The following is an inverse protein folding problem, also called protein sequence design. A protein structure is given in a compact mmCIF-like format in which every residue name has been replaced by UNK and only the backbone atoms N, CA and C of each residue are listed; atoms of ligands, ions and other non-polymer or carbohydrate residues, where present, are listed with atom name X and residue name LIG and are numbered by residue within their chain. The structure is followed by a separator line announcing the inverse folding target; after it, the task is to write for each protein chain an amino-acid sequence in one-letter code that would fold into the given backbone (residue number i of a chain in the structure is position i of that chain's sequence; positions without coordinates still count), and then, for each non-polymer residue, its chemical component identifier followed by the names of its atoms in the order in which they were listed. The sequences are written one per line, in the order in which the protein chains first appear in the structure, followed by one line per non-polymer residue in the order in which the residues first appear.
data_IF_444371685430
#
_entry.id   IF_444371685430
#
_cell.length_a   1.000
_cell.length_b   1.000
_cell.length_c   1.000
_cell.angle_alpha   90.00
_cell.angle_beta   90.00
_cell.angle_gamma   90.00
#
_symmetry.space_group_name_H-M   'P 1'
#
loop_
_entity.id
_entity.type
_entity.pdbx_description
1 polymer ?
#
# COMPACT_ATOMS: atom_id res chain seq x y z
N UNK A 1 23.33 30.09 24.12
CA UNK A 1 22.18 30.90 23.40
C UNK A 1 21.17 30.61 22.85
N UNK A 2 20.39 31.10 23.48
CA UNK A 2 18.87 31.01 23.23
C UNK A 2 18.25 31.22 21.48
N UNK A 3 17.77 30.46 21.12
CA UNK A 3 17.07 30.64 20.19
C UNK A 3 16.03 31.19 20.30
N UNK A 4 15.42 32.47 19.83
CA UNK A 4 14.12 33.33 20.14
C UNK A 4 13.02 32.84 18.61
N UNK A 5 12.25 32.89 19.17
CA UNK A 5 11.32 32.41 18.23
C UNK A 5 11.06 33.71 16.59
N UNK A 6 11.71 32.74 15.25
CA UNK A 6 11.11 32.99 14.50
C UNK A 6 9.99 32.81 14.20
N UNK A 7 8.70 33.99 14.42
CA UNK A 7 7.62 33.94 13.48
C UNK A 7 6.86 35.11 12.42
N UNK A 8 7.89 34.78 11.65
CA UNK A 8 7.69 35.47 10.52
C UNK A 8 7.82 35.19 9.19
N UNK A 9 6.67 34.73 8.28
CA UNK A 9 6.42 34.69 6.94
C UNK A 9 7.39 35.22 5.86
N UNK A 10 7.72 36.25 5.77
CA UNK A 10 8.16 37.85 5.82
C UNK A 10 10.10 36.93 5.55
N UNK A 11 9.96 36.78 6.30
CA UNK A 11 11.94 35.66 6.04
C UNK A 11 11.98 35.03 5.60
N UNK A 12 11.23 33.88 5.41
CA UNK A 12 11.46 32.93 4.29
C UNK A 12 10.86 33.47 2.69
N UNK A 13 10.44 34.39 2.37
CA UNK A 13 10.55 35.02 1.08
C UNK A 13 11.35 35.61 0.68
N UNK A 14 12.04 36.14 1.67
CA UNK A 14 13.70 37.14 1.42
C UNK A 14 14.42 36.10 0.99
N UNK A 15 14.85 35.16 1.69
CA UNK A 15 15.81 33.60 1.99
C UNK A 15 15.76 33.06 0.40
N UNK A 16 14.53 33.15 -0.54
CA UNK A 16 14.48 32.19 -1.06
C UNK A 16 14.59 33.26 -2.88
N UNK A 17 14.66 34.51 -2.37
CA UNK A 17 14.48 35.33 -3.55
C UNK A 17 16.55 35.96 -3.41
N UNK A 18 17.06 35.77 -2.21
CA UNK A 18 18.11 35.62 -1.85
C UNK A 18 19.31 34.77 -2.38
N UNK A 19 18.52 33.38 -2.77
CA UNK A 19 18.88 32.10 -3.11
C UNK A 19 18.98 32.53 -4.93
N UNK A 20 18.04 33.26 -5.33
CA UNK A 20 17.52 33.15 -6.60
C UNK A 20 18.71 34.51 -7.71
N UNK A 21 18.45 35.39 -6.74
CA UNK A 21 19.55 36.55 -7.37
C UNK A 21 21.04 35.97 -7.11
N UNK A 22 21.60 35.08 -6.98
CA UNK A 22 22.68 34.32 -6.89
C UNK A 22 23.05 33.31 -8.32
N UNK A 23 22.19 32.98 -8.81
CA UNK A 23 22.19 32.41 -9.94
C UNK A 23 22.38 33.18 -10.90
N UNK A 24 22.69 34.26 -11.65
CA UNK A 24 23.11 34.77 -12.56
C UNK A 24 24.59 34.66 -12.98
N UNK A 25 25.18 33.77 -12.49
CA UNK A 25 27.05 33.97 -13.20
C UNK A 25 27.25 32.54 -13.15
N UNK A 26 27.17 32.10 -14.87
CA UNK A 26 27.69 30.91 -15.03
C UNK A 26 28.72 30.30 -14.75
N UNK A 27 28.94 28.63 -14.21
CA UNK A 27 29.53 28.28 -14.67
C UNK A 27 29.42 26.59 -13.87
N UNK A 28 29.33 25.61 -15.22
CA UNK A 28 29.38 24.15 -14.93
C UNK A 28 29.16 23.11 -14.02
N UNK A 29 28.29 22.31 -14.66
CA UNK A 29 27.48 20.72 -14.46
C UNK A 29 27.72 20.34 -12.81
N UNK A 30 27.89 20.17 -12.15
CA UNK A 30 28.08 19.73 -10.83
C UNK A 30 27.53 20.49 -9.09
N UNK A 31 26.51 21.45 -9.44
CA UNK A 31 26.07 22.07 -8.82
C UNK A 31 24.20 21.85 -8.79
N UNK A 32 23.82 21.30 -9.54
CA UNK A 32 22.63 20.95 -10.16
C UNK A 32 21.95 19.35 -8.73
N UNK A 33 23.18 18.79 -9.13
CA UNK A 33 23.00 17.49 -7.77
C UNK A 33 22.09 17.94 -6.53
N UNK A 34 23.36 18.73 -5.71
CA UNK A 34 23.65 18.85 -4.60
C UNK A 34 22.67 20.72 -4.39
N UNK A 35 21.83 21.11 -5.44
CA UNK A 35 20.72 21.87 -5.26
C UNK A 35 19.11 20.76 -4.74
N UNK A 36 19.50 19.88 -6.02
CA UNK A 36 17.98 19.25 -5.98
C UNK A 36 18.12 18.26 -4.78
N UNK A 37 19.23 17.91 -4.03
CA UNK A 37 19.29 16.95 -2.41
C UNK A 37 18.98 17.93 -1.52
N UNK A 38 19.45 19.40 -1.60
CA UNK A 38 19.38 20.30 -0.31
C UNK A 38 17.64 20.32 -0.31
N UNK A 39 17.06 21.36 -1.18
CA UNK A 39 15.96 20.91 -1.89
C UNK A 39 14.68 19.60 -1.23
N UNK A 40 14.83 18.46 -1.96
CA UNK A 40 14.46 17.63 -1.41
C UNK A 40 14.48 17.12 0.40
N UNK A 41 15.44 17.72 0.95
CA UNK A 41 16.00 17.60 2.28
C UNK A 41 15.49 18.88 3.47
N UNK A 42 14.96 19.66 2.80
CA UNK A 42 14.66 20.92 3.40
C UNK A 42 12.95 20.53 3.31
N UNK A 43 12.27 20.22 1.78
CA UNK A 43 11.10 19.98 1.73
C UNK A 43 10.26 18.76 2.95
N UNK A 44 11.75 17.73 3.26
CA UNK A 44 11.21 16.63 4.12
C UNK A 44 11.04 16.94 5.46
N UNK A 45 12.34 17.93 5.82
CA UNK A 45 12.39 18.51 6.77
C UNK A 45 10.99 19.67 7.42
N UNK A 46 10.65 20.61 6.67
CA UNK A 46 9.66 21.05 6.43
C UNK A 46 8.50 20.64 6.82
N UNK A 47 7.83 19.22 5.89
CA UNK A 47 6.97 18.40 5.96
C UNK A 47 6.58 18.27 7.06
N UNK A 48 7.87 17.52 7.98
CA UNK A 48 7.91 17.04 9.66
C UNK A 48 7.83 18.32 10.52
N UNK A 49 8.33 19.26 10.40
CA UNK A 49 8.29 20.36 11.20
C UNK A 49 6.40 20.86 11.41
N UNK A 50 5.82 20.74 9.69
CA UNK A 50 4.71 21.41 9.62
C UNK A 50 3.87 20.22 10.25
N UNK A 51 3.84 19.07 10.15
CA UNK A 51 3.28 18.01 10.68
C UNK A 51 3.45 18.02 11.93
N UNK A 52 4.67 18.59 12.67
CA UNK A 52 5.16 18.17 14.18
C UNK A 52 4.03 19.60 15.02
N UNK A 53 4.00 21.30 14.15
CA UNK A 53 3.07 22.21 14.78
C UNK A 53 1.51 21.85 14.70
N UNK A 54 1.30 21.14 14.25
CA UNK A 54 -0.07 20.92 14.07
C UNK A 54 -0.38 19.45 15.08
N UNK A 55 0.50 18.79 15.58
CA UNK A 55 0.37 17.79 16.88
C UNK A 55 -0.07 18.50 18.09
N UNK A 56 0.47 19.83 18.16
CA UNK A 56 0.09 20.12 19.74
C UNK A 56 -1.14 20.76 19.88
N UNK A 57 -2.74 20.90 19.18
CA UNK A 57 -3.57 21.08 19.56
C UNK A 57 -4.33 20.28 19.62
N UNK A 58 -4.73 19.32 18.43
CA UNK A 58 -5.64 18.10 18.62
C UNK A 58 -4.45 16.76 18.43
N UNK A 59 -4.87 15.25 19.10
CA UNK A 59 -4.21 14.22 18.98
C UNK A 59 -4.60 13.90 17.08
N UNK A 60 -4.02 13.98 16.22
CA UNK A 60 -4.25 13.37 14.82
C UNK A 60 -5.15 12.27 15.02
N UNK A 61 -6.44 12.03 14.06
CA UNK A 61 -7.16 11.32 14.37
C UNK A 61 -7.11 10.70 12.93
N UNK A 62 -7.06 9.37 12.69
CA UNK A 62 -7.57 8.71 11.33
C UNK A 62 -8.26 7.51 11.50
N UNK A 63 -9.68 7.87 10.38
CA UNK A 63 -10.38 6.80 10.20
C UNK A 63 -9.81 5.31 9.34
N UNK A 64 -10.33 4.39 9.62
CA UNK A 64 -9.67 3.05 9.22
C UNK A 64 -11.09 2.61 8.56
N UNK A 65 -10.85 2.09 7.46
CA UNK A 65 -12.43 1.57 6.70
C UNK A 65 -11.31 -0.04 6.28
N UNK A 66 -11.78 -1.00 7.01
CA UNK A 66 -11.29 -1.98 7.38
C UNK A 66 -12.24 -3.45 6.91
N UNK A 67 -11.81 -4.02 5.68
CA UNK A 67 -12.07 -5.31 5.26
C UNK A 67 -11.47 -6.68 5.95
N UNK A 68 -11.27 -7.53 5.80
CA UNK A 68 -10.88 -8.68 6.22
C UNK A 68 -9.57 -8.87 6.17
N UNK A 69 -8.48 -9.73 6.73
CA UNK A 69 -8.03 -9.84 6.73
C UNK A 69 -6.60 -9.25 7.58
N UNK A 70 -5.11 -9.87 8.06
CA UNK A 70 -4.85 -9.54 9.18
C UNK A 70 -3.77 -7.74 8.89
N UNK A 71 -4.58 -7.38 7.15
CA UNK A 71 -3.60 -5.91 6.95
C UNK A 71 -4.46 -4.87 7.78
N UNK A 72 -5.71 -4.72 8.75
CA UNK A 72 -5.78 -3.30 8.98
C UNK A 72 -5.41 -3.78 10.76
N UNK A 73 -4.59 -4.94 11.56
CA UNK A 73 -4.28 -4.96 12.33
C UNK A 73 -2.77 -4.77 12.43
N UNK A 74 -1.98 -5.05 11.79
CA UNK A 74 -0.55 -4.54 10.99
C UNK A 74 -0.21 -2.87 11.02
N UNK A 75 -1.71 -2.01 10.35
CA UNK A 75 -1.91 -0.72 10.37
C UNK A 75 -1.83 -0.43 11.67
N UNK A 76 -2.81 -0.78 12.60
CA UNK A 76 -3.38 -0.45 13.44
C UNK A 76 -1.81 -0.56 14.50
N UNK A 77 -0.99 -1.45 14.56
CA UNK A 77 -0.13 -1.87 15.48
C UNK A 77 1.37 -0.85 14.66
N UNK A 78 1.09 -0.73 14.05
CA UNK A 78 2.58 0.17 12.70
C UNK A 78 1.78 1.63 13.10
N UNK A 79 0.89 2.56 12.97
CA UNK A 79 0.67 3.45 13.25
C UNK A 79 0.56 3.88 14.80
N UNK A 80 0.43 3.06 15.82
CA UNK A 80 0.63 3.19 17.69
C UNK A 80 1.87 3.24 17.81
N UNK A 81 2.79 2.66 16.94
CA UNK A 81 4.23 2.57 16.96
C UNK A 81 4.94 4.20 16.98
N UNK A 82 4.77 4.22 15.71
CA UNK A 82 5.07 5.24 14.82
C UNK A 82 4.68 6.88 15.42
N UNK A 83 3.27 6.73 16.10
CA UNK A 83 2.84 7.91 16.87
C UNK A 83 1.50 6.88 17.55
N UNK A 84 2.28 7.76 19.22
CA UNK A 84 1.78 6.92 20.33
C UNK A 84 0.67 7.60 20.99
N UNK A 85 0.31 8.83 20.32
CA UNK A 85 -0.63 10.10 20.79
C UNK A 85 -1.69 9.89 19.26
N UNK A 86 -1.73 9.02 18.47
CA UNK A 86 -2.54 8.73 17.60
C UNK A 86 -4.05 8.26 17.99
N UNK A 87 -4.96 8.78 17.62
CA UNK A 87 -6.45 8.65 17.51
C UNK A 87 -6.70 7.60 16.23
N UNK A 88 -7.44 6.64 16.31
CA UNK A 88 -7.70 5.11 15.45
C UNK A 88 -9.01 5.18 15.54
N UNK A 89 -9.72 5.48 14.68
CA UNK A 89 -11.50 5.08 14.36
C UNK A 89 -11.74 4.06 13.25
N UNK A 90 -12.49 3.64 13.58
CA UNK A 90 -12.41 2.01 12.77
C UNK A 90 -14.12 1.87 12.28
N UNK A 91 -14.50 1.99 10.79
CA UNK A 91 -15.47 1.74 10.28
C UNK A 91 -15.09 0.13 9.61
N UNK A 92 -15.71 -0.54 10.64
CA UNK A 92 -15.89 -1.93 10.54
C UNK A 92 -17.31 -2.78 9.70
N UNK A 93 -16.77 -3.26 8.78
CA UNK A 93 -18.02 -4.46 7.63
C UNK A 93 -18.22 -5.48 8.39
N UNK A 94 -19.49 -5.51 8.48
CA UNK A 94 -20.52 -6.98 9.12
C UNK A 94 -19.94 -7.68 8.48
N UNK A 95 -19.55 -8.78 8.99
CA UNK A 95 -19.29 -10.13 8.41
C UNK A 95 -18.03 -10.50 7.35
N UNK A 96 -17.03 -9.41 7.82
CA UNK A 96 -15.91 -9.03 7.33
C UNK A 96 -14.76 -8.77 7.89
N UNK A 97 -14.95 -7.59 8.73
CA UNK A 97 -13.98 -7.44 9.30
C UNK A 97 -13.96 -8.17 11.01
N UNK A 98 -12.82 -8.45 11.62
CA UNK A 98 -12.60 -9.51 12.67
C UNK A 98 -13.19 -8.34 13.62
N UNK A 99 -13.88 -8.75 14.97
CA UNK A 99 -14.35 -8.33 15.54
C UNK A 99 -13.22 -7.45 16.79
N UNK A 100 -11.98 -8.67 16.83
CA UNK A 100 -10.95 -8.28 17.68
C UNK A 100 -9.98 -6.59 17.36
N UNK A 101 -10.39 -6.45 16.70
CA UNK A 101 -10.14 -4.73 15.79
C UNK A 101 -10.72 -3.83 16.58
N UNK A 102 -11.89 -4.05 17.51
CA UNK A 102 -12.99 -2.79 18.20
C UNK A 102 -11.67 -2.68 19.14
N UNK A 103 -11.15 -3.61 19.54
CA UNK A 103 -10.06 -3.90 21.32
C UNK A 103 -8.85 -3.02 20.74
N UNK A 104 -8.73 -2.88 19.77
CA UNK A 104 -7.30 -2.18 19.29
C UNK A 104 -7.22 -0.34 19.15
N UNK A 105 -8.37 0.02 18.45
CA UNK A 105 -9.12 1.44 18.24
C UNK A 105 -9.58 2.03 19.18
N UNK A 106 -9.59 3.26 19.39
CA UNK A 106 -10.23 4.32 19.90
C UNK A 106 -11.96 4.91 20.18
N UNK A 107 -12.65 4.23 18.63
CA UNK A 107 -13.92 4.15 18.57
C UNK A 107 -13.87 3.22 17.18
N UNK A 108 -15.31 2.26 17.10
CA UNK A 108 -15.99 1.67 16.52
C UNK A 108 -16.98 1.86 15.28
N UNK A 109 -17.43 2.00 14.54
CA UNK A 109 -18.68 2.05 13.75
C UNK A 109 -18.76 0.95 12.75
N UNK A 110 -20.32 -0.33 13.03
CA UNK A 110 -20.12 -1.59 12.57
C UNK A 110 -21.11 -0.74 11.16
N UNK A 111 -20.46 -0.88 10.01
CA UNK A 111 -21.56 -0.89 8.80
C UNK A 111 -21.11 -2.18 7.83
N UNK A 112 -22.34 -2.29 6.69
CA UNK A 112 -22.59 -2.89 5.61
C UNK A 112 -21.70 -2.58 4.46
N UNK A 113 -21.54 -3.43 3.81
CA UNK A 113 -21.07 -3.21 2.16
C UNK A 113 -21.52 -2.45 1.33
N UNK A 114 -21.21 -1.80 0.79
CA UNK A 114 -22.91 -0.34 0.40
C UNK A 114 -23.14 0.70 1.18
N UNK A 115 -22.34 1.07 2.10
CA UNK A 115 -22.93 2.29 3.23
C UNK A 115 -21.82 3.27 2.83
N UNK A 116 -22.10 4.59 2.50
CA UNK A 116 -20.61 5.53 2.39
C UNK A 116 -21.24 6.81 3.37
N UNK A 117 -22.61 6.78 3.32
CA UNK A 117 -22.74 8.20 4.09
C UNK A 117 -22.64 7.56 6.08
N UNK A 118 -22.76 6.60 5.95
CA UNK A 118 -22.61 6.25 7.59
C UNK A 118 -21.03 6.28 7.82
N UNK A 119 -20.13 5.75 7.35
CA UNK A 119 -18.04 6.35 7.04
C UNK A 119 -18.15 7.68 7.55
N UNK A 120 -18.88 8.16 6.29
CA UNK A 120 -18.25 9.55 6.53
C UNK A 120 -18.94 10.74 7.68
N UNK A 121 -19.95 10.36 7.81
CA UNK A 121 -20.62 10.76 9.24
C UNK A 121 -20.21 10.48 10.88
N UNK A 122 -19.26 9.15 10.76
CA UNK A 122 -18.88 8.68 11.89
C UNK A 122 -17.51 9.47 11.60
N UNK A 123 -16.71 9.65 10.79
CA UNK A 123 -15.33 10.27 10.83
C UNK A 123 -15.47 11.07 11.04
N UNK A 124 -16.88 11.89 10.06
CA UNK A 124 -16.47 14.00 10.60
C UNK A 124 -16.95 13.95 12.33
N UNK A 125 -17.82 12.88 12.86
CA UNK A 125 -17.92 12.92 14.17
C UNK A 125 -17.18 13.20 15.22
N UNK A 126 -16.12 12.00 14.57
CA UNK A 126 -14.98 11.75 15.61
C UNK A 126 -13.64 12.96 15.03
N UNK A 127 -13.80 13.41 14.55
CA UNK A 127 -12.73 14.58 14.21
C UNK A 127 -11.79 14.23 13.24
N UNK A 128 -12.02 12.85 11.97
CA UNK A 128 -11.04 12.77 11.53
C UNK A 128 -11.13 12.94 9.85
N UNK A 129 -10.38 13.56 9.69
CA UNK A 129 -9.76 14.03 8.39
C UNK A 129 -8.80 13.64 7.56
N UNK A 130 -8.29 12.95 7.67
CA UNK A 130 -7.69 11.13 7.24
C UNK A 130 -8.37 10.18 7.11
N UNK A 131 -8.50 9.59 6.20
CA UNK A 131 -8.14 7.93 6.64
C UNK A 131 -7.87 6.98 5.42
N UNK A 132 -7.95 5.53 6.02
CA UNK A 132 -7.14 5.06 5.13
C UNK A 132 -8.19 3.65 4.56
N UNK A 133 -8.10 3.03 4.19
CA UNK A 133 -8.67 1.67 3.30
C UNK A 133 -7.89 0.47 3.02
N UNK A 134 -8.04 -0.55 3.97
CA UNK A 134 -7.67 -2.04 3.66
C UNK A 134 -7.80 -3.28 4.30
N UNK A 135 -7.95 -4.15 3.68
CA UNK A 135 -8.28 -5.33 4.00
C UNK A 135 -8.93 -5.96 2.35
N UNK A 136 -9.83 -7.16 2.72
CA UNK A 136 -10.25 -7.39 1.48
C UNK A 136 -11.85 -7.77 1.87
N UNK A 137 -12.88 -7.34 0.42
CA UNK A 137 -13.67 -7.56 1.00
C UNK A 137 -14.51 -9.02 -0.24
N UNK A 138 -15.33 -9.77 0.41
CA UNK A 138 -15.70 -10.89 -0.34
C UNK A 138 -16.79 -10.64 -1.13
N UNK A 139 -15.87 -11.42 -2.33
CA UNK A 139 -17.01 -10.99 -3.51
C UNK A 139 -18.85 -11.48 -2.93
N UNK A 140 -18.69 -12.53 -2.84
CA UNK A 140 -20.23 -12.61 -1.53
C UNK A 140 -20.93 -11.61 -1.33
N UNK A 141 -20.54 -10.64 -0.53
CA UNK A 141 -21.12 -9.73 0.50
C UNK A 141 -20.88 -8.97 -1.08
N UNK A 142 -20.57 -8.76 -1.91
CA UNK A 142 -21.19 -7.71 -3.11
C UNK A 142 -22.57 -7.87 -3.81
N UNK A 143 -22.99 -9.18 -3.48
CA UNK A 143 -24.04 -9.74 -4.17
C UNK A 143 -25.30 -9.34 -3.08
N UNK A 144 -24.58 -9.08 -1.77
CA UNK A 144 -25.69 -8.98 -0.67
C UNK A 144 -25.83 -6.81 -0.50
N UNK A 145 -25.48 -6.44 -1.77
CA UNK A 145 -25.07 -5.19 -1.59
C UNK A 145 -26.72 -4.06 -1.22
N UNK A 146 -26.63 -3.35 -0.14
CA UNK A 146 -27.70 -2.75 0.40
C UNK A 146 -27.26 -1.26 -0.14
N UNK A 147 -27.23 -0.15 -1.39
CA UNK A 147 -26.28 0.50 -1.12
C UNK A 147 -27.49 2.01 -0.94
N UNK A 148 -26.89 2.83 -0.10
CA UNK A 148 -27.47 3.93 0.40
C UNK A 148 -27.41 4.84 -1.01
N UNK A 149 -28.35 6.32 -0.61
CA UNK A 149 -27.98 7.03 -1.86
C UNK A 149 -27.11 7.39 -2.05
N UNK A 150 -25.94 7.95 -1.76
CA UNK A 150 -24.26 8.79 -2.16
C UNK A 150 -23.48 7.39 -2.79
N UNK A 151 -23.67 5.75 -2.48
CA UNK A 151 -23.51 4.99 -3.48
C UNK A 151 -24.04 4.94 -4.65
N UNK A 152 -25.39 4.73 -4.61
CA UNK A 152 -26.52 4.92 -5.78
C UNK A 152 -25.94 5.98 -6.77
N UNK A 153 -25.60 7.45 -6.07
CA UNK A 153 -25.15 8.46 -6.90
C UNK A 153 -23.63 8.41 -7.84
N UNK A 154 -22.89 7.30 -6.95
CA UNK A 154 -21.47 6.78 -7.56
C UNK A 154 -21.51 5.76 -8.29
N UNK A 155 -22.06 4.96 -8.38
CA UNK A 155 -22.78 3.97 -9.13
C UNK A 155 -23.07 4.35 -10.23
N UNK A 156 -23.97 5.37 -10.71
CA UNK A 156 -24.95 6.17 -11.37
C UNK A 156 -23.46 6.71 -12.66
N UNK A 157 -22.64 7.17 -11.60
CA UNK A 157 -21.61 8.33 -12.56
C UNK A 157 -20.73 7.60 -12.85
N UNK A 158 -20.15 6.63 -12.36
CA UNK A 158 -19.00 5.35 -12.80
C UNK A 158 -19.31 4.16 -14.32
N UNK A 159 -18.45 5.07 -14.74
CA UNK A 159 -18.95 4.56 -16.06
C UNK A 159 -18.23 2.94 -16.33
N UNK A 160 -17.27 2.45 -15.99
CA UNK A 160 -16.52 1.32 -15.98
C UNK A 160 -16.61 0.89 -14.67
N UNK A 161 -17.06 -0.34 -14.05
CA UNK A 161 -17.68 -1.16 -13.10
C UNK A 161 -16.55 -1.76 -12.58
N UNK A 162 -15.23 -1.73 -12.70
CA UNK A 162 -14.13 -2.32 -12.18
C UNK A 162 -14.01 -1.46 -10.51
N UNK A 163 -12.74 -2.39 -9.81
CA UNK A 163 -12.47 -2.24 -8.64
C UNK A 163 -11.80 -0.39 -8.51
N UNK A 164 -10.70 -0.08 -9.03
CA UNK A 164 -10.09 0.79 -8.95
C UNK A 164 -11.19 2.23 -9.33
N UNK A 165 -11.94 2.13 -10.71
CA UNK A 165 -12.68 3.32 -10.48
C UNK A 165 -14.23 3.49 -9.53
N UNK A 166 -14.56 2.50 -9.00
CA UNK A 166 -15.23 2.15 -7.64
C UNK A 166 -14.66 3.03 -6.31
N UNK A 167 -13.50 2.20 -5.75
CA UNK A 167 -12.53 3.01 -4.82
C UNK A 167 -12.24 4.30 -5.34
N UNK A 168 -11.86 4.75 -6.12
CA UNK A 168 -11.66 5.65 -6.78
C UNK A 168 -12.90 7.32 -6.93
N UNK A 169 -13.89 6.67 -6.90
CA UNK A 169 -15.09 7.24 -6.66
C UNK A 169 -15.29 7.64 -5.13
N UNK A 170 -15.17 6.48 -4.57
CA UNK A 170 -15.65 6.31 -2.91
C UNK A 170 -14.12 7.44 -2.70
N UNK A 171 -13.23 7.67 -2.59
CA UNK A 171 -12.22 8.64 -2.31
C UNK A 171 -12.60 10.34 -2.45
N UNK A 172 -13.52 10.38 -3.89
CA UNK A 172 -13.90 11.45 -4.31
C UNK A 172 -14.69 12.09 -3.35
N UNK A 173 -15.83 11.02 -2.89
CA UNK A 173 -16.78 11.08 -1.83
C UNK A 173 -16.50 11.89 -0.78
N UNK A 174 -15.40 10.71 0.11
CA UNK A 174 -14.59 11.51 0.91
C UNK A 174 -14.18 12.40 1.05
N UNK A 175 -13.60 12.87 0.13
CA UNK A 175 -12.69 14.23 -0.43
C UNK A 175 -13.85 15.31 -0.21
N UNK A 176 -15.04 15.77 -0.65
CA UNK A 176 -16.32 16.10 -0.64
C UNK A 176 -16.95 16.77 0.95
N UNK A 177 -16.16 15.98 1.55
CA UNK A 177 -16.66 15.83 3.18
C UNK A 177 -15.54 16.19 4.17
N UNK A 178 -14.37 16.85 3.14
CA UNK A 178 -13.06 17.02 4.10
C UNK A 178 -12.48 15.93 4.57
N UNK A 179 -12.27 14.72 4.09
CA UNK A 179 -11.56 13.53 4.48
C UNK A 179 -10.52 12.82 3.42
N UNK A 180 -9.23 13.39 3.40
CA UNK A 180 -8.59 12.68 2.54
C UNK A 180 -7.97 11.30 2.47
N UNK A 181 -8.58 10.23 1.60
CA UNK A 181 -7.85 8.82 1.78
C UNK A 181 -6.43 9.47 1.47
N UNK A 182 -5.35 8.59 2.68
CA UNK A 182 -4.07 8.27 2.23
C UNK A 182 -4.23 6.92 1.57
N UNK A 183 -2.25 7.24 1.69
CA UNK A 183 -1.88 5.57 1.03
C UNK A 183 -2.60 4.49 2.10
N UNK A 184 -2.76 2.79 1.97
CA UNK A 184 -2.39 2.13 2.67
C UNK A 184 -1.56 1.50 2.94
N UNK A 185 -0.33 2.15 2.41
CA UNK A 185 0.62 2.31 2.95
C UNK A 185 1.42 2.62 4.04
N UNK A 186 0.80 3.78 4.49
CA UNK A 186 0.76 4.82 5.15
C UNK A 186 1.40 3.84 6.88
N UNK A 187 2.58 4.41 7.02
CA UNK A 187 3.22 4.05 8.63
C UNK A 187 3.62 2.47 8.32
N UNK A 188 3.27 1.88 6.92
CA UNK A 188 4.28 0.45 6.87
C UNK A 188 5.14 0.52 5.89
N UNK A 189 5.86 1.33 6.11
CA UNK A 189 7.35 1.90 4.86
C UNK A 189 8.51 0.55 5.13
N UNK A 190 8.58 0.37 5.96
CA UNK A 190 9.10 -0.96 6.68
C UNK A 190 8.84 -2.87 6.09
N UNK A 191 7.51 -2.73 5.47
CA UNK A 191 7.14 -3.30 5.40
C UNK A 191 7.27 -3.38 3.76
N UNK A 192 7.50 -2.78 3.52
CA UNK A 192 8.01 -2.37 2.09
C UNK A 192 9.68 -2.59 1.62
N UNK A 193 10.04 -3.76 1.05
CA UNK A 193 11.47 -4.18 0.91
C UNK A 193 11.57 -3.52 -0.21
N UNK A 194 13.36 -3.04 0.08
CA UNK A 194 13.95 -2.42 -1.09
C UNK A 194 14.89 -3.40 -1.89
N UNK A 195 15.18 -2.92 -3.37
CA UNK A 195 15.97 -3.82 -4.23
C UNK A 195 16.97 -5.02 -3.12
N UNK A 196 17.25 -6.17 -4.05
CA UNK A 196 17.91 -6.85 -3.28
C UNK A 196 16.66 -8.43 -2.73
N UNK A 197 17.70 -8.97 -1.68
CA UNK A 197 17.45 -10.58 -1.54
C UNK A 197 16.40 -9.98 -0.20
N UNK A 198 15.79 -10.45 -0.20
CA UNK A 198 14.59 -9.64 1.41
C UNK A 198 14.88 -11.07 2.25
N UNK A 199 14.00 -12.80 2.67
CA UNK A 199 14.78 -13.60 3.10
C UNK A 199 14.55 -15.00 2.38
N UNK A 200 14.74 -15.97 3.19
CA UNK A 200 14.83 -17.41 2.74
C UNK A 200 16.07 -17.52 2.01
N UNK A 201 16.54 -18.60 1.39
CA UNK A 201 17.59 -18.78 0.15
C UNK A 201 17.83 -17.81 -0.83
N UNK A 202 18.96 -16.98 -1.03
CA UNK A 202 18.87 -16.40 -1.84
C UNK A 202 18.84 -17.23 -3.21
N UNK A 203 19.01 -15.88 -4.38
CA UNK A 203 18.38 -16.47 -5.41
C UNK A 203 19.60 -17.07 -6.01
N UNK A 204 19.56 -17.64 -7.11
CA UNK A 204 20.84 -17.85 -8.13
C UNK A 204 20.48 -16.97 -9.00
N UNK A 205 21.67 -17.64 -10.10
CA UNK A 205 21.61 -16.57 -11.30
C UNK A 205 20.12 -16.92 -11.89
N UNK A 206 20.07 -17.90 -12.28
CA UNK A 206 19.47 -18.45 -13.67
C UNK A 206 17.77 -17.70 -12.48
N UNK A 207 17.35 -17.67 -11.35
CA UNK A 207 16.12 -17.17 -10.79
C UNK A 207 16.38 -16.04 -10.73
N UNK A 208 17.41 -15.01 -10.83
CA UNK A 208 17.41 -13.92 -11.26
C UNK A 208 16.88 -13.17 -12.28
N UNK A 209 17.35 -14.51 -13.09
CA UNK A 209 17.01 -14.09 -14.78
C UNK A 209 15.95 -13.90 -15.22
N UNK A 210 15.28 -15.33 -14.45
CA UNK A 210 13.72 -15.82 -14.40
C UNK A 210 12.97 -14.47 -13.94
N UNK A 211 13.35 -13.50 -12.36
CA UNK A 211 12.82 -12.84 -11.92
C UNK A 211 12.46 -11.78 -12.92
N UNK A 212 13.59 -11.16 -13.53
CA UNK A 212 13.32 -10.15 -14.53
C UNK A 212 12.36 -10.62 -15.55
N UNK A 213 12.55 -11.39 -16.29
CA UNK A 213 11.83 -11.75 -17.56
C UNK A 213 10.35 -12.16 -17.03
N UNK A 214 10.15 -12.56 -15.46
CA UNK A 214 8.53 -12.46 -15.31
C UNK A 214 8.32 -11.12 -14.61
N UNK A 215 9.19 -10.34 -14.48
CA UNK A 215 8.99 -8.87 -13.94
C UNK A 215 8.23 -7.82 -15.05
N UNK A 216 8.91 -8.29 -16.46
CA UNK A 216 8.21 -7.50 -17.60
C UNK A 216 7.06 -8.07 -17.87
N UNK A 217 6.64 -9.52 -17.75
CA UNK A 217 5.81 -9.89 -18.34
C UNK A 217 4.76 -9.22 -17.62
N UNK A 218 4.44 -9.28 -16.24
CA UNK A 218 3.95 -9.30 -15.39
C UNK A 218 3.46 -7.65 -14.95
N UNK A 219 4.16 -6.85 -15.59
CA UNK A 219 4.24 -5.62 -15.73
C UNK A 219 3.24 -5.16 -17.25
N UNK A 220 3.16 -6.10 -18.19
CA UNK A 220 2.34 -5.72 -19.07
C UNK A 220 1.21 -6.60 -19.22
N UNK A 221 1.00 -7.43 -18.25
CA UNK A 221 -0.26 -8.10 -18.15
C UNK A 221 -1.03 -7.45 -16.93
N UNK A 222 -0.53 -6.27 -15.74
CA UNK A 222 -1.36 -5.90 -14.96
C UNK A 222 -1.48 -4.11 -15.73
N UNK A 223 -0.94 -4.06 -16.78
CA UNK A 223 -1.00 -2.71 -17.53
C UNK A 223 -2.31 -2.92 -18.49
N UNK A 224 -2.31 -4.11 -18.51
CA UNK A 224 -4.03 -4.66 -19.28
C UNK A 224 -4.74 -5.11 -18.47
N UNK A 225 -5.00 -4.90 -17.22
CA UNK A 225 -5.86 -5.16 -16.15
C UNK A 225 -6.39 -6.69 -15.77
N UNK A 226 -5.28 -7.36 -16.65
CA UNK A 226 -5.61 -8.86 -17.00
C UNK A 226 -4.54 -9.74 -15.17
N UNK A 227 -3.93 -9.50 -14.80
CA UNK A 227 -3.80 -9.79 -13.05
C UNK A 227 -1.98 -8.78 -12.97
N UNK A 228 -1.58 -9.37 -11.67
CA UNK A 228 -0.68 -8.75 -11.53
C UNK A 228 0.76 -9.79 -10.66
N UNK A 229 0.39 -11.19 -11.34
CA UNK A 229 1.01 -12.10 -11.04
C UNK A 229 1.55 -12.95 -12.45
N UNK A 230 2.21 -13.56 -12.21
CA UNK A 230 3.09 -14.72 -13.33
C UNK A 230 3.87 -16.06 -12.59
N UNK A 231 3.64 -16.90 -12.97
CA UNK A 231 4.67 -17.75 -12.47
C UNK A 231 5.31 -18.42 -13.21
N UNK A 232 6.63 -18.35 -13.47
CA UNK A 232 7.53 -19.04 -15.01
C UNK A 232 8.63 -19.69 -14.20
N UNK A 233 9.56 -20.39 -15.32
CA UNK A 233 10.91 -21.24 -15.20
C UNK A 233 11.47 -21.38 -16.58
N UNK A 234 12.11 -20.98 -16.47
CA UNK A 234 13.47 -21.16 -17.39
C UNK A 234 12.94 -19.66 -18.62
N UNK A 235 13.02 -18.92 -18.08
CA UNK A 235 12.35 -17.80 -19.51
C UNK A 235 11.00 -18.05 -20.05
N UNK A 236 10.37 -19.28 -19.54
CA UNK A 236 8.82 -19.52 -19.54
C UNK A 236 7.82 -19.30 -19.27
N UNK A 237 6.80 -18.50 -19.21
CA UNK A 237 5.29 -18.44 -18.53
C UNK A 237 4.69 -19.43 -18.24
N UNK A 238 4.11 -20.22 -16.83
CA UNK A 238 3.82 -21.37 -17.00
C UNK A 238 2.15 -20.77 -16.67
N UNK A 239 2.30 -19.68 -15.87
CA UNK A 239 0.79 -19.29 -15.51
C UNK A 239 0.92 -17.62 -15.10
N UNK A 240 -0.31 -17.30 -15.90
CA UNK A 240 -0.36 -15.94 -15.68
C UNK A 240 -1.78 -15.59 -14.84
N UNK A 241 -1.58 -14.61 -13.64
CA UNK A 241 -3.03 -14.59 -12.94
C UNK A 241 -4.24 -13.75 -13.93
N UNK A 242 -5.17 -14.24 -13.78
CA UNK A 242 -6.26 -13.59 -13.81
C UNK A 242 -7.50 -13.33 -12.99
N UNK A 243 -8.65 -13.38 -13.34
CA UNK A 243 -10.01 -13.80 -12.35
C UNK A 243 -9.55 -14.83 -11.38
N UNK A 244 -8.93 -15.68 -11.59
CA UNK A 244 -9.18 -16.55 -10.73
C UNK A 244 -8.35 -16.11 -8.74
N UNK A 245 -7.28 -15.11 -9.44
CA UNK A 245 -6.41 -14.87 -8.72
C UNK A 245 -5.09 -15.59 -8.05
N UNK A 246 -4.62 -14.39 -7.36
CA UNK A 246 -2.57 -15.10 -7.40
C UNK A 246 -2.72 -16.66 -6.60
N UNK A 247 -3.24 -16.76 -5.88
CA UNK A 247 -2.95 -18.49 -4.91
C UNK A 247 -3.63 -19.41 -6.35
N UNK A 248 -4.99 -19.41 -7.06
CA UNK A 248 -5.06 -20.63 -8.23
C UNK A 248 -3.70 -20.42 -9.26
N UNK A 249 -3.33 -19.13 -9.43
CA UNK A 249 -2.53 -19.00 -10.57
C UNK A 249 -1.33 -19.56 -10.38
N UNK A 250 -0.18 -19.47 -8.64
CA UNK A 250 0.55 -20.25 -8.11
C UNK A 250 0.23 -21.66 -8.66
N UNK A 251 -0.89 -22.33 -8.01
CA UNK A 251 -1.49 -23.64 -8.09
C UNK A 251 -1.22 -24.65 -9.59
N UNK A 252 -1.56 -23.44 -10.46
CA UNK A 252 -1.87 -23.97 -11.31
C UNK A 252 -0.37 -23.93 -12.24
N UNK A 253 0.84 -22.58 -12.27
CA UNK A 253 2.21 -22.80 -12.68
C UNK A 253 2.74 -23.69 -11.93
N UNK A 254 2.66 -24.14 -10.42
CA UNK A 254 3.83 -25.07 -9.82
C UNK A 254 3.37 -26.19 -10.40
N UNK A 255 1.79 -26.90 -10.71
CA UNK A 255 2.09 -28.17 -11.19
C UNK A 255 2.21 -27.87 -12.88
N UNK A 256 1.99 -27.47 -13.31
CA UNK A 256 2.77 -27.41 -15.18
C UNK A 256 4.61 -27.24 -15.18
N UNK A 257 4.92 -26.47 -14.11
CA UNK A 257 6.44 -26.80 -13.96
C UNK A 257 6.99 -27.99 -13.42
N UNK A 258 6.12 -28.88 -12.97
CA UNK A 258 6.32 -29.80 -12.28
C UNK A 258 6.97 -29.92 -10.64
N UNK A 259 7.39 -28.73 -10.11
CA UNK A 259 7.36 -28.57 -8.80
C UNK A 259 9.40 -28.12 -8.81
N UNK A 260 9.67 -27.92 -9.91
CA UNK A 260 10.85 -27.42 -9.94
C UNK A 260 11.76 -26.47 -10.71
N UNK A 261 12.49 -25.88 -9.83
CA UNK A 261 12.67 -24.51 -10.59
C UNK A 261 11.42 -23.07 -10.62
N UNK A 262 10.56 -23.47 -10.01
CA UNK A 262 9.78 -22.22 -10.32
C UNK A 262 9.25 -21.36 -9.62
N UNK A 263 9.09 -20.26 -10.26
CA UNK A 263 9.02 -19.21 -9.33
C UNK A 263 7.79 -18.16 -9.64
N UNK A 264 7.44 -17.59 -8.65
CA UNK A 264 6.31 -16.75 -8.42
C UNK A 264 6.95 -15.11 -8.56
N UNK A 265 6.40 -14.29 -9.66
CA UNK A 265 6.89 -12.88 -9.67
C UNK A 265 5.47 -12.10 -9.86
N UNK A 266 5.05 -11.04 -8.82
CA UNK A 266 3.95 -10.63 -8.41
C UNK A 266 4.62 -8.71 -8.60
N UNK A 267 3.73 -7.74 -8.95
CA UNK A 267 3.98 -6.80 -9.55
C UNK A 267 3.21 -5.85 -8.80
N UNK A 268 3.26 -4.59 -8.84
CA UNK A 268 1.89 -3.70 -9.63
C UNK A 268 1.69 -3.07 -10.34
N UNK A 269 0.50 -2.61 -10.94
CA UNK A 269 0.31 -2.17 -12.10
C UNK A 269 0.76 -0.88 -11.84
N UNK A 270 1.08 -0.21 -13.63
CA UNK A 270 1.52 0.59 -13.83
C UNK A 270 1.58 1.93 -13.29
N UNK A 271 -0.06 2.17 -13.02
CA UNK A 271 -0.65 3.33 -12.45
C UNK A 271 -1.27 3.51 -11.19
N UNK A 272 -1.42 2.19 -10.47
CA UNK A 272 -1.55 1.40 -9.35
C UNK A 272 -1.66 2.91 -8.25
N UNK A 273 -3.26 2.90 -8.09
CA UNK A 273 -3.72 4.02 -7.00
C UNK A 273 -3.49 3.03 -5.64
N UNK A 274 -1.96 3.23 -4.71
CA UNK A 274 -2.06 2.89 -3.68
C UNK A 274 -2.95 3.32 -2.29
N UNK A 275 -3.43 4.22 -2.52
CA UNK A 275 -4.78 4.71 -1.42
C UNK A 275 -5.45 3.03 -0.90
N UNK A 276 -5.67 2.45 -2.35
CA UNK A 276 -6.96 1.27 -1.69
C UNK A 276 -6.48 -0.03 -2.15
N UNK A 277 -5.63 -0.48 -3.35
CA UNK A 277 -5.03 -1.64 -4.09
C UNK A 277 -3.16 -1.52 -4.12
N UNK A 278 -2.77 -2.20 -3.36
CA UNK A 278 -1.28 -2.37 -3.08
C UNK A 278 -1.46 -3.91 -2.72
N UNK A 279 -0.37 -4.65 -3.98
CA UNK A 279 0.10 -5.95 -3.72
C UNK A 279 0.64 -6.12 -2.76
N UNK A 280 0.20 -7.35 -2.09
CA UNK A 280 0.48 -7.56 -0.61
C UNK A 280 1.17 -9.68 -0.88
N UNK A 281 1.94 -9.70 0.00
CA UNK A 281 2.79 -11.07 0.51
C UNK A 281 2.61 -11.39 1.56
N UNK A 282 2.15 -12.52 2.30
CA UNK A 282 1.68 -12.80 3.51
C UNK A 282 2.09 -14.58 3.65
N UNK A 283 1.82 -14.59 4.75
CA UNK A 283 2.30 -16.22 5.29
C UNK A 283 1.61 -17.25 4.35
N UNK A 284 0.16 -17.10 3.86
CA UNK A 284 -0.46 -17.65 2.97
C UNK A 284 0.08 -17.82 1.94
N UNK A 285 0.72 -16.88 0.90
CA UNK A 285 1.47 -16.83 -0.54
C UNK A 285 2.71 -17.82 -0.09
N UNK A 286 3.58 -17.92 0.86
CA UNK A 286 4.53 -18.39 1.10
C UNK A 286 3.35 -20.17 1.26
N UNK A 287 3.26 -20.19 1.89
CA UNK A 287 2.01 -21.64 2.08
C UNK A 287 1.43 -22.32 0.72
N UNK A 288 0.98 -21.43 -0.39
CA UNK A 288 0.86 -21.36 -1.38
C UNK A 288 1.83 -22.16 -2.12
N UNK A 289 2.99 -21.04 -2.07
CA UNK A 289 3.88 -21.31 -2.99
C UNK A 289 4.79 -22.75 -2.72
N UNK A 290 4.93 -23.48 -1.25
CA UNK A 290 5.43 -24.81 -1.27
C UNK A 290 4.64 -25.83 -1.21
N UNK A 291 3.17 -25.53 -1.26
CA UNK A 291 2.13 -26.81 -1.66
C UNK A 291 2.78 -27.24 -2.90
N UNK A 292 2.81 -26.05 -3.91
CA UNK A 292 2.14 -26.12 -5.28
C UNK A 292 4.00 -26.45 -5.93
N UNK A 293 5.04 -26.23 -5.21
CA UNK A 293 6.62 -26.14 -5.22
C UNK A 293 6.98 -25.55 -6.16
N UNK A 294 6.82 -23.98 -5.99
CA UNK A 294 7.37 -22.97 -6.27
C UNK A 294 8.28 -22.28 -5.42
N UNK A 295 9.75 -22.63 -5.79
CA UNK A 295 11.00 -22.63 -4.91
C UNK A 295 11.07 -20.95 -4.57
N UNK A 296 10.75 -19.81 -5.31
CA UNK A 296 10.95 -18.89 -5.32
C UNK A 296 9.68 -17.43 -5.47
N UNK A 297 9.85 -16.30 -5.01
CA UNK A 297 8.46 -15.18 -5.09
C UNK A 297 9.61 -14.14 -5.32
N UNK A 298 9.62 -13.37 -6.74
CA UNK A 298 10.43 -11.86 -6.72
C UNK A 298 9.03 -11.47 -6.64
N UNK A 299 8.83 -10.22 -6.32
CA UNK A 299 8.33 -8.74 -6.04
C UNK A 299 8.92 -7.67 -6.33
N UNK A 300 7.95 -6.57 -6.49
CA UNK A 300 8.55 -5.12 -6.73
C UNK A 300 9.04 -4.43 -5.87
N UNK A 301 10.22 -3.98 -6.01
CA UNK A 301 10.69 -3.43 -4.69
C UNK A 301 9.72 -2.21 -4.59
N UNK A 302 9.76 -1.78 -3.41
CA UNK A 302 9.11 -0.68 -2.56
C UNK A 302 7.53 -0.73 -3.02
N UNK A 303 7.02 -0.98 -3.69
CA UNK A 303 5.59 -1.68 -3.99
C UNK A 303 4.81 -2.20 -3.65
N UNK A 304 5.72 -3.78 -2.90
CA UNK A 304 4.57 -4.89 -2.57
C UNK A 304 4.95 -5.17 -0.74
N UNK A 305 3.86 -4.99 -0.37
CA UNK A 305 3.60 -4.91 1.11
C UNK A 305 4.27 -6.64 1.54
N UNK A 306 5.07 -7.09 2.54
CA UNK A 306 5.21 -8.26 3.49
C UNK A 306 4.51 -7.74 4.55
N UNK A 307 3.44 -8.38 4.86
CA UNK A 307 2.27 -8.95 6.03
C UNK A 307 2.98 -9.71 6.96
N UNK A 308 2.51 -9.46 8.17
CA UNK A 308 3.09 -10.62 9.11
C UNK A 308 4.81 -11.03 9.01
N UNK A 309 5.92 -9.79 8.31
CA UNK A 309 6.90 -9.81 8.18
C UNK A 309 7.78 -11.29 8.58
N UNK A 310 7.77 -10.97 10.13
CA UNK A 310 8.67 -12.18 10.50
C UNK A 310 7.97 -13.69 10.62
N UNK A 311 6.65 -13.51 10.66
CA UNK A 311 6.20 -14.72 10.54
C UNK A 311 6.63 -15.40 8.58
N UNK A 312 6.46 -14.79 7.60
CA UNK A 312 6.78 -14.61 6.70
C UNK A 312 8.58 -15.00 6.26
N UNK A 313 9.20 -14.41 7.03
CA UNK A 313 10.83 -14.82 7.13
C UNK A 313 10.84 -16.16 7.24
N UNK A 314 10.39 -16.44 8.56
CA UNK A 314 10.34 -17.78 9.38
C UNK A 314 10.32 -18.92 8.53
N UNK A 315 8.78 -18.61 7.82
CA UNK A 315 8.32 -19.69 6.63
C UNK A 315 9.16 -19.70 5.81
N UNK A 316 9.75 -19.20 4.85
CA UNK A 316 10.41 -18.93 3.63
C UNK A 316 11.91 -19.61 4.16
N UNK A 317 12.76 -19.53 5.49
CA UNK A 317 13.72 -20.42 5.54
C UNK A 317 13.08 -21.72 5.70
N UNK A 318 11.98 -22.01 6.88
CA UNK A 318 11.53 -23.35 7.12
C UNK A 318 10.89 -23.97 5.46
N UNK A 319 10.82 -23.92 4.80
CA UNK A 319 9.92 -23.94 3.32
C UNK A 319 10.71 -24.22 2.43
N UNK A 320 11.96 -23.60 2.86
CA UNK A 320 13.17 -22.99 1.37
C UNK A 320 12.58 -21.98 0.32
N UNK A 321 11.54 -20.99 0.57
CA UNK A 321 11.52 -20.27 -0.38
C UNK A 321 12.05 -19.01 -0.41
N UNK A 322 13.05 -18.57 -0.99
CA UNK A 322 13.28 -17.67 -1.27
C UNK A 322 12.94 -16.22 -1.79
N UNK A 323 12.72 -14.88 -0.96
CA UNK A 323 11.82 -13.91 -1.65
C UNK A 323 13.03 -12.89 -2.24
N UNK A 324 13.39 -12.30 -3.02
CA UNK A 324 13.89 -11.35 -3.87
C UNK A 324 12.83 -10.32 -4.29
N UNK A 325 13.41 -9.24 -3.92
CA UNK A 325 12.98 -7.80 -4.80
C UNK A 325 13.48 -6.94 -5.69
N UNK A 326 13.16 -7.13 -6.96
CA UNK A 326 13.57 -6.45 -8.07
C UNK A 326 13.27 -5.21 -8.51
#
# INVERSE_FOLDING_TARGET
MRLQSVGDQGGLAELVDALDSKSSSNECGFESHSRYFILREYQRVFSEYVLDTRSMAHPRTIGIIAGSGVYPETFIAAARRHSPGIRLVLCAFQGETRPELESMVDATEWIRVGQLSKPIKFFRREGADEAVMMGQISPKNLFDLRPDLRVLMVLARVKERNAETLFGAVAEELAKDGITLLPATTFLEDHLPGPGHVCGPAFRKRQLSDAEFGFRIAKQTSALDIGQSVVVRHGTVLAAEAFEGTNACIRRGGELGRGKDVLLVKVSKPNQDFRFDVPVVGPQTIETCADAGVGGIAIEAGKTLLLEKDRVAELCERLHIGIHAV
#
